data_IF_771839517442
#
_entry.id   IF_771839517442
#
_cell.length_a   1.000
_cell.length_b   1.000
_cell.length_c   1.000
_cell.angle_alpha   90.00
_cell.angle_beta   90.00
_cell.angle_gamma   90.00
#
_symmetry.space_group_name_H-M   'P 1'
#
loop_
_entity.id
_entity.type
_entity.pdbx_description
1 polymer ?
#
# COMPACT_ATOMS: atom_id res chain seq x y z
N UNK A 1 21.68 -3.78 23.40
CA UNK A 1 20.43 -4.79 23.68
C UNK A 1 19.27 -3.99 24.13
N UNK A 2 19.35 -2.87 24.98
CA UNK A 2 17.99 -2.49 24.95
C UNK A 2 17.05 -1.90 24.49
N UNK A 3 17.73 -1.34 24.09
CA UNK A 3 16.77 -0.47 22.88
C UNK A 3 16.71 -1.10 21.41
N UNK A 4 17.23 -1.97 21.12
CA UNK A 4 16.46 -2.75 20.09
C UNK A 4 15.72 -3.45 20.75
N UNK A 5 15.35 -4.41 21.65
CA UNK A 5 14.25 -4.99 22.21
C UNK A 5 12.73 -4.06 22.44
N UNK A 6 13.11 -2.55 22.67
CA UNK A 6 12.09 -1.89 22.55
C UNK A 6 11.58 -1.49 21.48
N UNK A 7 12.58 -1.49 20.15
CA UNK A 7 12.18 -1.18 18.85
C UNK A 7 11.02 -2.29 18.50
N UNK A 8 11.20 -3.53 19.01
CA UNK A 8 10.97 -4.89 17.98
C UNK A 8 9.25 -5.11 19.10
N UNK A 9 9.45 -4.86 20.36
CA UNK A 9 8.33 -4.37 21.48
C UNK A 9 6.93 -3.16 20.71
N UNK A 10 7.60 -2.53 19.80
CA UNK A 10 7.28 -1.57 19.56
C UNK A 10 6.52 -1.64 18.21
N UNK A 11 6.70 -2.77 17.69
CA UNK A 11 6.50 -3.02 16.39
C UNK A 11 5.24 -4.01 16.63
N UNK A 12 5.84 -5.00 17.26
CA UNK A 12 4.87 -6.09 17.13
C UNK A 12 3.19 -5.03 18.04
N UNK A 13 3.80 -4.24 19.46
CA UNK A 13 2.39 -3.87 20.13
C UNK A 13 1.70 -2.99 18.83
N UNK A 14 2.24 -2.22 17.99
CA UNK A 14 1.62 -1.85 16.91
C UNK A 14 1.05 -2.40 15.74
N UNK A 15 1.96 -3.79 15.48
CA UNK A 15 1.03 -4.42 14.69
C UNK A 15 -0.48 -5.20 15.34
N UNK A 16 -0.11 -5.54 16.61
CA UNK A 16 -1.17 -5.72 17.24
C UNK A 16 -2.43 -4.81 17.09
N UNK A 17 -2.38 -3.85 17.56
CA UNK A 17 -3.04 -3.09 17.51
C UNK A 17 -3.82 -2.44 16.20
N UNK A 18 -3.23 -2.77 15.05
CA UNK A 18 -3.60 -2.49 13.82
C UNK A 18 -4.49 -3.71 13.24
N UNK A 19 -3.81 -5.10 13.71
CA UNK A 19 -4.44 -6.61 13.05
C UNK A 19 -6.18 -5.77 13.15
N UNK A 20 -7.31 -5.61 14.02
CA UNK A 20 -8.61 -5.58 14.04
C UNK A 20 -9.14 -4.77 12.71
N UNK A 21 -8.47 -4.09 12.43
CA UNK A 21 -8.45 -2.90 11.60
C UNK A 21 -7.92 -3.23 9.90
N UNK A 22 -7.32 -4.53 9.55
CA UNK A 22 -6.95 -4.66 8.38
C UNK A 22 -7.94 -5.27 7.21
N UNK A 23 -9.20 -5.63 8.07
CA UNK A 23 -10.29 -6.32 7.26
C UNK A 23 -10.78 -4.62 6.72
N UNK A 24 -11.52 -3.64 7.94
CA UNK A 24 -11.77 -2.56 7.37
C UNK A 24 -10.68 -1.69 6.61
N UNK A 25 -9.63 -1.76 6.56
CA UNK A 25 -8.74 -0.91 5.31
C UNK A 25 -8.69 -1.55 4.21
N UNK A 26 -8.99 -2.92 4.03
CA UNK A 26 -9.36 -3.36 2.88
C UNK A 26 -10.61 -3.63 1.58
N UNK A 27 -11.72 -3.05 3.12
CA UNK A 27 -12.84 -2.89 2.15
C UNK A 27 -13.14 -2.33 0.92
N UNK A 28 -12.93 -1.64 0.85
CA UNK A 28 -13.30 -0.53 -0.28
C UNK A 28 -12.66 -1.30 -1.69
N UNK A 29 -11.14 -1.84 -1.30
CA UNK A 29 -10.59 -2.88 -2.51
C UNK A 29 -11.27 -4.23 -2.60
N UNK A 30 -12.10 -4.57 -2.14
CA UNK A 30 -12.84 -5.82 -2.33
C UNK A 30 -14.05 -5.80 -2.48
N UNK A 31 -14.79 -4.14 -2.34
CA UNK A 31 -15.86 -3.47 -2.78
C UNK A 31 -16.00 -2.99 -4.54
N UNK A 32 -14.54 -3.35 -5.00
CA UNK A 32 -14.61 -2.55 -5.95
C UNK A 32 -13.66 -3.45 -7.11
N UNK A 33 -13.39 -4.90 -6.70
CA UNK A 33 -13.00 -5.65 -7.13
C UNK A 33 -13.11 -7.08 -6.66
N UNK A 34 -12.96 -8.55 -8.04
CA UNK A 34 -13.19 -9.91 -7.20
C UNK A 34 -11.39 -10.12 -7.41
N UNK A 35 -10.83 -10.48 -6.24
CA UNK A 35 -9.26 -10.52 -6.19
C UNK A 35 -9.10 -11.37 -6.62
N UNK A 36 -9.88 -12.68 -6.51
CA UNK A 36 -9.71 -13.86 -7.43
C UNK A 36 -9.21 -13.89 -9.06
N UNK A 37 -10.00 -13.18 -9.52
CA UNK A 37 -9.47 -12.81 -10.97
C UNK A 37 -8.29 -12.35 -11.42
N UNK A 38 -7.30 -11.77 -10.29
CA UNK A 38 -5.86 -11.15 -10.94
C UNK A 38 -4.85 -12.61 -10.76
N UNK A 39 -4.78 -12.09 -11.91
CA UNK A 39 -3.53 -13.62 -12.54
C UNK A 39 -2.11 -13.28 -12.28
N UNK A 40 -1.69 -11.74 -12.41
CA UNK A 40 0.18 -11.61 -11.79
C UNK A 40 -0.18 -10.02 -11.07
N UNK A 41 -0.05 -10.58 -9.42
CA UNK A 41 -0.46 -9.57 -8.72
C UNK A 41 1.30 -9.11 -8.33
N UNK A 42 1.52 -7.64 -8.42
CA UNK A 42 2.84 -6.92 -8.05
C UNK A 42 2.03 -6.05 -6.51
N UNK A 43 2.97 -6.78 -4.89
CA UNK A 43 2.50 -6.14 -3.81
C UNK A 43 3.59 -5.40 -3.19
N UNK A 44 3.41 -3.57 -3.83
CA UNK A 44 4.62 -3.00 -3.54
C UNK A 44 4.93 -1.97 -2.40
N UNK A 45 5.95 -2.65 -1.41
CA UNK A 45 5.84 -2.23 0.35
C UNK A 45 4.94 -3.90 0.65
N UNK A 46 5.12 -4.58 0.51
CA UNK A 46 4.35 -5.80 0.95
C UNK A 46 4.58 -6.50 2.47
N UNK A 47 6.05 -6.09 2.80
CA UNK A 47 6.17 -6.24 4.11
C UNK A 47 6.39 -7.61 4.69
N UNK A 48 5.88 -8.57 5.72
CA UNK A 48 5.68 -9.41 6.38
C UNK A 48 4.74 -10.23 5.25
N UNK A 49 3.80 -9.65 4.44
CA UNK A 49 3.22 -10.43 3.59
C UNK A 49 1.64 -10.59 4.11
N UNK A 50 1.33 -9.25 4.52
CA UNK A 50 -0.12 -9.61 5.11
C UNK A 50 -0.91 -9.21 3.99
N UNK A 51 -0.55 -9.02 2.91
CA UNK A 51 -1.54 -8.97 2.03
C UNK A 51 -1.65 -9.58 1.01
N UNK A 52 -0.89 -10.94 1.09
CA UNK A 52 -0.62 -11.96 0.31
C UNK A 52 -1.42 -13.13 0.32
N UNK A 53 -2.55 -13.25 1.45
CA UNK A 53 -3.65 -14.60 1.94
C UNK A 53 -4.52 -14.33 0.50
N UNK A 54 -5.36 -13.05 0.01
CA UNK A 54 -6.44 -12.49 -1.05
C UNK A 54 -5.97 -13.62 -2.40
N UNK A 55 -4.84 -13.11 -2.61
CA UNK A 55 -3.86 -13.79 -4.18
C UNK A 55 -3.12 -15.01 -3.94
N UNK A 56 -4.02 -16.18 -3.61
CA UNK A 56 -3.49 -17.42 -3.23
C UNK A 56 -3.51 -18.33 -4.68
N UNK A 57 -4.02 -17.74 -5.52
CA UNK A 57 -4.33 -18.59 -6.70
C UNK A 57 -3.60 -17.86 -8.01
N UNK A 58 -3.18 -15.86 -7.53
CA UNK A 58 -2.36 -15.83 -8.67
C UNK A 58 -0.98 -15.70 -8.74
N UNK A 59 -0.16 -15.27 -9.55
CA UNK A 59 1.19 -15.29 -9.87
C UNK A 59 1.35 -13.81 -8.94
N UNK A 60 2.15 -14.19 -7.91
CA UNK A 60 2.26 -13.47 -6.73
C UNK A 60 4.07 -12.85 -6.73
N UNK A 61 4.39 -11.60 -6.30
CA UNK A 61 5.42 -10.88 -6.32
C UNK A 61 5.40 -9.95 -5.39
N UNK A 62 5.55 -10.17 -4.07
CA UNK A 62 6.17 -9.32 -3.23
C UNK A 62 6.95 -8.18 -3.52
N UNK A 63 7.36 -6.70 -3.11
CA UNK A 63 8.77 -5.91 -3.31
C UNK A 63 8.47 -5.21 -1.39
N UNK A 64 9.64 -5.69 -0.62
CA UNK A 64 10.11 -5.01 0.09
C UNK A 64 11.16 -4.96 0.60
N UNK A 65 11.93 -3.55 1.11
CA UNK A 65 13.59 -3.25 1.71
C UNK A 65 14.30 -4.24 2.69
N UNK A 66 12.67 -4.74 3.42
CA UNK A 66 13.33 -5.11 4.96
C UNK A 66 13.79 -6.68 4.63
N UNK A 67 14.76 -7.27 4.42
CA UNK A 67 14.82 -8.72 4.67
C UNK A 67 14.09 -9.58 5.39
N UNK A 68 14.08 -9.16 6.63
CA UNK A 68 13.22 -9.94 7.66
C UNK A 68 11.98 -9.87 7.59
N UNK A 69 11.66 -8.60 6.94
CA UNK A 69 9.65 -9.01 6.66
C UNK A 69 9.41 -10.09 5.63
N UNK A 70 10.80 -10.31 4.34
CA UNK A 70 10.69 -11.25 3.45
C UNK A 70 11.04 -12.22 3.96
N UNK A 71 11.65 -12.45 4.31
CA UNK A 71 12.12 -13.87 5.00
C UNK A 71 11.05 -14.99 6.14
N UNK A 72 10.06 -14.02 6.89
CA UNK A 72 8.95 -14.20 6.99
C UNK A 72 7.98 -14.22 6.44
N UNK A 73 7.44 -13.48 5.38
CA UNK A 73 6.89 -13.54 4.35
C UNK A 73 6.89 -14.93 3.49
N UNK A 74 8.24 -15.07 2.74
CA UNK A 74 8.53 -16.39 2.24
C UNK A 74 8.42 -17.72 3.12
N UNK A 75 8.65 -17.80 4.40
CA UNK A 75 8.47 -19.13 5.10
C UNK A 75 6.98 -19.28 5.36
N UNK A 76 6.14 -18.21 5.63
CA UNK A 76 4.70 -17.93 5.84
C UNK A 76 3.77 -18.40 4.38
N UNK A 77 4.16 -17.99 3.33
CA UNK A 77 3.39 -18.04 1.74
C UNK A 77 3.81 -18.61 1.02
N UNK A 78 5.31 -19.08 0.88
CA UNK A 78 5.75 -20.08 0.04
C UNK A 78 5.50 -19.18 -1.53
N UNK A 79 5.54 -17.98 -1.57
CA UNK A 79 5.65 -16.80 -2.68
C UNK A 79 6.99 -16.38 -3.21
N UNK A 80 7.13 -15.56 -3.93
CA UNK A 80 8.58 -14.69 -4.81
C UNK A 80 7.96 -13.61 -3.82
N UNK A 81 9.18 -13.61 -3.30
CA UNK A 81 9.61 -11.96 -2.70
C UNK A 81 10.67 -11.21 -2.81
N UNK A 82 10.70 -9.95 -3.21
CA UNK A 82 12.26 -9.65 -3.79
C UNK A 82 12.75 -8.15 -2.84
N UNK A 83 13.45 -8.46 -2.25
CA UNK A 83 14.32 -7.48 -1.57
C UNK A 83 14.92 -6.65 -2.62
N UNK A 84 14.05 -5.39 -2.50
CA UNK A 84 14.32 -4.31 -3.31
C UNK A 84 13.94 -2.91 -2.85
N UNK A 85 14.69 -1.78 -3.17
CA UNK A 85 13.97 -0.40 -2.90
C UNK A 85 13.59 -0.08 -4.02
N UNK A 86 12.22 0.36 -4.05
CA UNK A 86 11.25 0.47 -5.01
C UNK A 86 11.50 2.20 -5.64
N UNK A 87 12.38 3.16 -4.84
CA UNK A 87 12.40 4.14 -5.32
C UNK A 87 13.80 4.53 -6.49
N UNK A 88 13.75 2.99 -6.91
CA UNK A 88 15.15 2.48 -7.87
C UNK A 88 14.73 1.48 -8.61
N UNK A 89 14.79 1.44 -9.80
CA UNK A 89 14.93 0.44 -11.09
C UNK A 89 15.14 -1.05 -10.39
N UNK A 90 13.81 -1.57 -10.03
CA UNK A 90 13.69 -3.42 -9.52
C UNK A 90 13.20 -4.23 -10.10
N UNK A 91 12.48 -3.74 -11.03
CA UNK A 91 11.73 -5.06 -12.01
C UNK A 91 12.76 -4.79 -13.73
N UNK A 92 12.57 -6.16 -13.88
CA UNK A 92 12.78 -5.87 -15.41
C UNK A 92 11.49 -5.39 -16.31
N UNK A 93 12.05 -4.23 -17.35
CA UNK A 93 11.51 -3.29 -17.87
C UNK A 93 10.25 -3.91 -18.93
N UNK A 94 10.36 -5.21 -18.94
CA UNK A 94 9.10 -6.85 -20.02
C UNK A 94 8.02 -7.00 -18.86
N UNK A 95 8.70 -6.91 -17.46
CA UNK A 95 7.35 -7.36 -16.28
C UNK A 95 6.61 -6.99 -16.89
N UNK A 96 5.33 -7.64 -16.60
CA UNK A 96 3.81 -6.91 -16.79
C UNK A 96 2.90 -7.49 -15.43
N UNK A 97 1.67 -7.09 -15.01
CA UNK A 97 1.22 -7.23 -13.87
C UNK A 97 -0.24 -6.58 -14.07
N UNK A 98 -1.28 -7.66 -14.15
CA UNK A 98 -3.13 -7.34 -13.86
C UNK A 98 -3.24 -6.59 -13.28
N UNK A 99 -2.60 -6.61 -11.75
CA UNK A 99 -2.98 -6.06 -10.16
C UNK A 99 -1.80 -5.67 -9.71
N UNK A 100 -1.76 -4.32 -9.42
CA UNK A 100 -0.53 -3.65 -8.68
C UNK A 100 -1.14 -3.31 -7.11
N UNK A 101 -0.70 -3.56 -6.32
CA UNK A 101 -1.21 -3.23 -4.94
C UNK A 101 -0.22 -2.09 -4.08
N UNK A 102 -0.50 -0.96 -3.60
CA UNK A 102 0.25 -0.28 -2.48
C UNK A 102 -0.51 -0.17 -1.56
N UNK A 103 -0.59 -0.50 0.07
CA UNK A 103 -1.21 -0.31 1.25
C UNK A 103 0.12 -0.12 2.26
N UNK A 104 -0.66 1.40 2.60
CA UNK A 104 -0.33 2.06 3.12
C UNK A 104 1.61 2.47 3.42
N UNK A 105 2.01 2.71 1.93
CA UNK A 105 3.17 2.77 1.80
C UNK A 105 3.67 4.33 1.23
N UNK A 106 3.40 4.92 0.36
CA UNK A 106 3.53 6.33 -0.16
C UNK A 106 3.27 7.22 0.65
N UNK A 107 3.15 7.06 2.22
CA UNK A 107 3.06 8.34 3.05
C UNK A 107 4.56 8.11 3.84
N UNK A 108 5.27 7.26 3.67
CA UNK A 108 6.39 7.24 3.95
C UNK A 108 7.59 8.02 2.80
N UNK A 109 7.12 8.06 2.15
CA UNK A 109 7.90 8.83 0.63
C UNK A 109 7.46 10.37 0.60
N UNK A 110 8.67 10.94 0.10
CA UNK A 110 8.40 12.14 -0.60
C UNK A 110 7.43 12.49 -1.93
N UNK A 111 7.04 13.73 -2.33
CA UNK A 111 6.43 14.06 -3.13
C UNK A 111 7.03 13.47 -4.75
N UNK A 112 7.91 13.67 -4.86
CA UNK A 112 9.13 13.64 -5.78
C UNK A 112 9.38 11.98 -6.18
N UNK A 113 9.36 11.38 -4.84
CA UNK A 113 9.78 9.93 -5.22
C UNK A 113 8.49 9.09 -5.59
N UNK A 114 7.66 9.49 -4.82
CA UNK A 114 6.24 8.97 -4.79
C UNK A 114 6.09 9.04 -6.26
N UNK A 115 5.92 10.14 -7.24
CA UNK A 115 5.63 10.68 -8.64
C UNK A 115 6.38 9.63 -9.56
N UNK A 116 7.95 9.68 -9.55
CA UNK A 116 8.86 8.37 -10.46
C UNK A 116 8.30 7.02 -10.09
N UNK A 117 8.14 6.49 -8.55
CA UNK A 117 7.81 5.47 -8.83
C UNK A 117 5.97 4.99 -9.13
N UNK A 118 5.18 6.20 -9.12
CA UNK A 118 4.06 5.55 -9.70
C UNK A 118 4.19 5.87 -11.49
N UNK A 119 4.90 6.87 -11.79
CA UNK A 119 5.14 6.31 -13.26
C UNK A 119 6.03 5.51 -13.84
N UNK A 120 6.76 5.12 -12.85
CA UNK A 120 7.66 3.75 -13.09
C UNK A 120 6.47 2.09 -12.92
N UNK A 121 5.77 2.49 -12.61
CA UNK A 121 4.61 1.39 -12.02
C UNK A 121 3.57 1.43 -12.95
N UNK A 122 3.38 2.45 -13.44
CA UNK A 122 2.09 2.35 -14.51
C UNK A 122 2.90 2.02 -15.94
N UNK A 123 4.21 1.99 -16.41
CA UNK A 123 4.72 1.39 -17.55
C UNK A 123 5.06 -0.53 -17.23
N UNK A 124 4.64 -0.84 -15.60
CA UNK A 124 4.90 -2.29 -15.76
C UNK A 124 3.12 -2.86 -15.41
N UNK A 125 2.44 -2.32 -15.76
CA UNK A 125 0.73 -2.46 -16.05
C UNK A 125 0.46 -3.17 -17.87
N UNK A 126 -0.13 -4.43 -17.40
CA UNK A 126 -0.93 -4.77 -18.44
C UNK A 126 -1.89 -3.88 -19.34
N UNK A 127 -2.39 -4.05 -20.19
CA UNK A 127 -3.40 -3.12 -20.73
C UNK A 127 -4.83 -3.11 -20.42
N UNK A 128 -5.14 -4.30 -19.78
CA UNK A 128 -6.30 -3.99 -19.11
C UNK A 128 -6.16 -4.43 -17.42
N UNK A 129 -4.79 -4.01 -17.01
CA UNK A 129 -4.39 -3.70 -15.84
C UNK A 129 -4.88 -2.45 -14.94
N UNK A 130 -4.87 -2.66 -13.64
CA UNK A 130 -5.02 -1.90 -12.16
C UNK A 130 -4.36 -1.59 -11.41
N UNK A 131 -3.51 0.09 -11.13
CA UNK A 131 -3.08 0.37 -9.71
C UNK A 131 -4.09 0.33 -8.82
N UNK A 132 -4.07 -0.12 -7.41
CA UNK A 132 -5.23 -0.09 -6.71
C UNK A 132 -4.17 0.44 -5.06
N UNK A 133 -3.88 1.73 -4.45
CA UNK A 133 -3.92 2.15 -3.71
C UNK A 133 -4.47 2.69 -2.36
N UNK A 134 -4.14 2.16 -1.22
CA UNK A 134 -5.23 2.14 0.30
C UNK A 134 -4.00 2.67 1.28
N UNK A 135 -4.38 4.41 1.25
CA UNK A 135 -2.91 5.41 1.56
C UNK A 135 -3.86 6.33 2.66
N UNK A 136 -2.44 6.52 3.73
CA UNK A 136 -3.46 7.23 4.83
C UNK A 136 -3.81 8.78 4.28
N UNK A 137 -4.94 9.34 4.46
CA UNK A 137 -5.12 10.44 4.00
C UNK A 137 -4.75 11.37 5.38
N UNK A 138 -4.78 12.42 5.21
CA UNK A 138 -4.78 13.96 6.04
C UNK A 138 -5.82 14.50 6.32
N UNK A 139 -6.72 14.36 7.36
CA UNK A 139 -7.92 15.06 7.79
C UNK A 139 -7.62 16.83 7.27
N UNK A 140 -8.71 17.61 6.29
CA UNK A 140 -8.52 19.02 6.28
C UNK A 140 -9.11 19.37 7.74
N UNK A 141 -10.00 19.21 8.40
CA UNK A 141 -10.39 19.92 9.98
C UNK A 141 -9.72 18.54 10.94
N UNK A 142 -9.35 19.56 11.93
CA UNK A 142 -8.86 18.95 13.13
C UNK A 142 -9.37 18.01 13.88
N UNK A 143 -8.85 16.60 14.22
CA UNK A 143 -9.49 15.35 14.49
C UNK A 143 -8.72 14.77 15.19
N UNK A 144 -9.10 13.52 15.35
CA UNK A 144 -8.38 12.67 16.04
C UNK A 144 -7.37 11.74 15.11
N UNK A 145 -8.42 11.62 14.19
CA UNK A 145 -7.84 10.93 12.86
C UNK A 145 -6.54 11.88 12.39
N UNK A 146 -6.67 12.96 12.54
CA UNK A 146 -5.93 14.23 11.40
C UNK A 146 -4.16 14.16 12.97
N UNK A 147 -4.08 14.23 14.02
CA UNK A 147 -3.42 13.86 14.86
C UNK A 147 -2.75 12.65 14.69
N UNK A 148 -3.49 11.08 15.01
CA UNK A 148 -2.90 10.00 14.66
C UNK A 148 -2.14 10.06 13.06
N UNK A 149 -2.81 10.54 12.05
CA UNK A 149 -2.10 10.81 11.02
C UNK A 149 -0.27 11.77 10.77
N UNK A 150 -0.75 12.46 12.01
CA UNK A 150 0.67 13.36 12.09
C UNK A 150 1.80 12.48 13.08
N UNK A 151 1.08 12.24 13.85
CA UNK A 151 1.70 10.59 14.61
C UNK A 151 2.28 9.66 14.23
N UNK A 152 1.77 9.26 12.67
CA UNK A 152 2.51 8.43 11.97
C UNK A 152 3.63 7.82 12.06
N UNK A 153 4.33 6.79 11.27
CA UNK A 153 5.94 6.91 11.03
C UNK A 153 5.74 7.38 9.60
N UNK A 154 4.76 7.52 9.01
CA UNK A 154 4.79 7.92 7.41
C UNK A 154 5.36 9.88 8.23
N UNK A 155 6.21 10.42 7.04
CA UNK A 155 6.51 12.07 6.95
C UNK A 155 5.75 12.01 6.24
N UNK A 156 4.92 11.72 5.53
CA UNK A 156 4.29 12.67 4.37
C UNK A 156 3.01 12.24 3.66
N UNK A 157 1.91 12.20 4.51
CA UNK A 157 0.18 11.77 5.27
C UNK A 157 -0.03 13.50 3.82
N UNK A 158 -0.85 13.03 2.81
CA UNK A 158 -1.45 14.08 1.95
C UNK A 158 -2.85 14.36 2.15
N UNK A 159 -3.41 15.42 1.92
CA UNK A 159 -5.06 15.72 1.77
C UNK A 159 -5.27 15.61 0.69
N UNK A 160 -6.43 15.02 0.20
CA UNK A 160 -7.49 14.31 -0.92
C UNK A 160 -6.50 14.96 -1.72
N UNK A 161 -6.82 16.19 -2.03
CA UNK A 161 -6.10 17.50 -3.44
C UNK A 161 -4.78 16.74 -3.67
N UNK A 162 -3.79 16.67 -3.16
CA UNK A 162 -2.39 15.96 -3.60
C UNK A 162 -2.49 14.90 -3.99
N UNK A 163 -3.31 14.27 -3.50
CA UNK A 163 -3.56 12.60 -3.86
C UNK A 163 -3.85 12.58 -5.00
N UNK A 164 -5.21 13.11 -5.29
CA UNK A 164 -5.85 12.95 -6.90
C UNK A 164 -4.54 13.61 -7.67
N UNK A 165 -3.65 15.00 -7.63
CA UNK A 165 -2.80 15.40 -8.45
C UNK A 165 -2.09 14.22 -8.57
N UNK A 166 -1.31 13.78 -7.34
CA UNK A 166 -0.34 12.95 -7.79
C UNK A 166 -0.71 11.77 -8.59
N UNK A 167 -1.56 10.99 -8.72
CA UNK A 167 -2.54 10.18 -9.60
C UNK A 167 -2.70 10.42 -10.56
N UNK A 168 -3.41 11.56 -10.96
CA UNK A 168 -3.76 12.14 -12.35
C UNK A 168 -2.20 11.92 -13.28
N UNK A 169 -1.12 12.59 -12.25
CA UNK A 169 -0.04 12.28 -13.48
C UNK A 169 0.20 10.82 -14.51
N UNK A 170 0.00 10.17 -13.50
CA UNK A 170 0.35 9.04 -14.01
C UNK A 170 -0.57 7.61 -14.44
N UNK A 171 -1.72 7.96 -13.96
CA UNK A 171 -2.88 7.37 -14.29
C UNK A 171 -4.29 8.17 -14.79
N UNK A 172 -5.35 7.19 -15.11
CA UNK A 172 -6.49 7.65 -15.42
C UNK A 172 -7.21 6.83 -14.13
N UNK A 173 -7.85 7.87 -13.55
CA UNK A 173 -8.87 7.24 -12.17
C UNK A 173 -10.41 6.57 -12.87
N UNK A 174 -10.18 5.24 -12.55
CA UNK A 174 -11.08 5.03 -12.06
C UNK A 174 -12.47 5.03 -10.91
N UNK A 175 -11.42 4.83 -9.99
CA UNK A 175 -12.39 4.83 -8.33
C UNK A 175 -11.34 5.84 -7.52
N UNK A 176 -11.89 6.95 -7.16
CA UNK A 176 -10.94 7.67 -5.85
C UNK A 176 -12.44 7.83 -5.03
N UNK A 177 -12.23 7.31 -3.80
CA UNK A 177 -12.71 7.19 -2.91
C UNK A 177 -12.09 7.08 -1.31
N UNK A 178 -12.10 8.55 -0.65
CA UNK A 178 -11.78 8.52 0.54
C UNK A 178 -12.80 7.61 1.44
N UNK A 179 -12.34 6.98 3.05
CA UNK A 179 -13.06 6.09 3.72
C UNK A 179 -12.56 6.55 4.96
N UNK A 180 -13.20 6.14 6.02
CA UNK A 180 -12.96 5.72 7.73
C UNK A 180 -13.06 4.68 7.83
N UNK A 181 -11.45 4.48 8.87
CA UNK A 181 -11.44 3.45 9.68
C UNK A 181 -11.41 3.82 11.21
N UNK A 182 -12.82 2.96 11.45
CA UNK A 182 -13.43 3.57 12.43
C UNK A 182 -13.20 2.40 14.10
N UNK A 183 -12.69 2.51 14.95
CA UNK A 183 -12.55 1.70 16.02
C UNK A 183 -13.28 2.11 17.14
N UNK A 184 -13.76 1.90 18.21
CA UNK A 184 -14.56 1.92 19.27
C UNK A 184 -15.54 3.43 19.29
N UNK A 185 -16.32 3.55 18.08
CA UNK A 185 -16.94 4.40 17.57
C UNK A 185 -16.53 5.78 17.14
N UNK A 186 -15.01 5.75 17.43
CA UNK A 186 -14.32 6.84 16.74
C UNK A 186 -13.67 6.43 15.52
N UNK A 187 -13.78 7.83 14.11
CA UNK A 187 -12.58 7.90 13.62
C UNK A 187 -11.21 7.95 13.83
N UNK A 188 -10.33 6.44 13.45
CA UNK A 188 -9.11 6.85 14.08
C UNK A 188 -8.10 7.32 13.10
N UNK A 189 -8.45 6.55 11.52
CA UNK A 189 -7.96 7.27 10.33
C UNK A 189 -8.93 7.65 8.94
N UNK A 190 -8.80 8.95 8.47
CA UNK A 190 -8.66 8.67 7.04
C UNK A 190 -8.24 8.25 6.16
N UNK A 191 -8.56 7.21 5.31
CA UNK A 191 -7.49 6.51 4.25
C UNK A 191 -8.36 7.03 2.83
N UNK A 192 -7.75 7.19 1.90
CA UNK A 192 -7.43 6.92 0.45
C UNK A 192 -7.93 5.70 -0.18
N UNK A 193 -8.69 5.11 -0.88
CA UNK A 193 -8.80 3.93 -2.11
C UNK A 193 -8.85 4.43 -3.24
N UNK A 194 -7.50 4.26 -4.11
CA UNK A 194 -7.86 4.64 -5.67
C UNK A 194 -7.43 3.38 -5.90
N UNK A 195 -8.15 3.39 -7.22
CA UNK A 195 -7.83 2.55 -8.81
C UNK A 195 -7.45 3.51 -9.96
N UNK A 196 -7.05 2.77 -10.88
CA UNK A 196 -6.22 3.22 -11.77
C UNK A 196 -6.07 2.78 -13.04
N UNK A 197 -6.16 2.96 -14.21
CA UNK A 197 -5.43 2.34 -15.12
C UNK A 197 -4.24 3.32 -15.77
N UNK A 198 -2.98 2.59 -16.39
CA UNK A 198 -1.79 2.86 -16.78
C UNK A 198 -2.62 4.18 -17.98
N UNK A 199 -2.31 5.49 -18.44
CA UNK A 199 -2.04 6.02 -19.09
C UNK A 199 -1.15 6.11 -20.61
N UNK A 200 -2.13 6.12 -21.49
CA UNK A 200 -1.39 5.53 -23.06
C UNK A 200 -0.27 6.85 -23.33
#
# INVERSE_FOLDING_TARGET
MKLRTRLLEMTQAYRLWQAPFVEKKFAPLRAHNDLRQARQVLDVGCGPGTNTAPFARSGYLGIDHNLRYLQHARRRYGRAFLAADITRPALAPRARFDFILMNSFLHHVDTPSAREILHRLAALLTEDGHIHILDLLLPARASVARVLARLDRGQFPRPLEEWKQLFSESFTTVVLEPYAVTGLGLNLWEMVYFKGRGKK
#
